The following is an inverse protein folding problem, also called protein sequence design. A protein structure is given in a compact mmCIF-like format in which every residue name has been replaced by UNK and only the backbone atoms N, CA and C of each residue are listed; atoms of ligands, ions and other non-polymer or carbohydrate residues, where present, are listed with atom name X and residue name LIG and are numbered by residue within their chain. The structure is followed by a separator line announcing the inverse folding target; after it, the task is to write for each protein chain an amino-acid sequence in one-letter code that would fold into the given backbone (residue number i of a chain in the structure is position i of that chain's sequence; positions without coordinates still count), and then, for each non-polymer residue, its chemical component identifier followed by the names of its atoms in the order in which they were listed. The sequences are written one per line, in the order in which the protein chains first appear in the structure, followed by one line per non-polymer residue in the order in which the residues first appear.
data_IF_746388372025
#
_entry.id   IF_746388372025
#
_cell.length_a   1.000
_cell.length_b   1.000
_cell.length_c   1.000
_cell.angle_alpha   90.00
_cell.angle_beta   90.00
_cell.angle_gamma   90.00
#
_symmetry.space_group_name_H-M   'P 1'
#
loop_
_entity.id
_entity.type
_entity.pdbx_description
1 polymer ?
#
# COMPACT_ATOMS: atom_id res chain seq x y z
N UNK A 1 -7.66 9.78 -12.43
CA UNK A 1 -8.55 8.19 -12.95
C UNK A 1 -8.46 7.09 -11.72
N UNK A 2 -9.74 7.72 -11.21
CA UNK A 2 -10.06 6.64 -10.18
C UNK A 2 -9.90 5.01 -10.95
N UNK A 3 -9.01 4.08 -10.58
CA UNK A 3 -8.90 2.79 -10.94
C UNK A 3 -9.93 1.98 -9.98
N UNK A 4 -11.24 1.87 -9.95
CA UNK A 4 -11.96 0.70 -9.78
C UNK A 4 -10.89 -0.28 -10.15
N UNK A 5 -9.77 -0.77 -9.52
CA UNK A 5 -8.73 -1.38 -9.57
C UNK A 5 -8.33 -2.65 -8.29
N UNK A 6 -8.47 -3.91 -8.49
CA UNK A 6 -7.96 -4.51 -7.56
C UNK A 6 -6.34 -4.98 -7.98
N UNK A 7 -5.53 -4.86 -7.01
CA UNK A 7 -4.41 -4.79 -7.32
C UNK A 7 -3.68 -6.17 -6.10
N UNK A 8 -2.88 -6.40 -6.62
CA UNK A 8 -2.24 -8.02 -6.08
C UNK A 8 -0.50 -8.05 -6.09
N UNK A 9 0.06 -7.63 -5.09
CA UNK A 9 1.37 -7.76 -5.10
C UNK A 9 1.84 -8.50 -4.35
N UNK A 10 3.61 -9.09 -4.74
CA UNK A 10 4.04 -10.01 -3.90
C UNK A 10 5.50 -9.79 -4.17
N UNK A 11 6.49 -9.34 -3.46
CA UNK A 11 7.62 -9.04 -3.28
C UNK A 11 9.03 -9.55 -2.37
N UNK A 12 10.08 -9.67 -2.46
CA UNK A 12 11.20 -9.54 -1.43
C UNK A 12 12.04 -9.10 -2.18
N UNK A 13 12.46 -8.34 -0.85
CA UNK A 13 13.66 -7.32 -1.22
C UNK A 13 13.45 -5.63 -0.69
N UNK A 14 13.61 -4.70 -0.95
CA UNK A 14 13.38 -3.44 -0.64
C UNK A 14 12.90 -2.93 -2.02
N UNK A 15 11.28 -2.60 -1.47
CA UNK A 15 10.47 -1.20 -2.23
C UNK A 15 10.66 -0.19 -1.84
N UNK A 16 10.74 0.80 -2.74
CA UNK A 16 10.11 2.46 -2.45
C UNK A 16 9.11 3.01 -3.53
N UNK A 17 8.02 2.74 -2.85
CA UNK A 17 6.46 3.39 -3.50
C UNK A 17 6.34 5.06 -2.82
N UNK A 18 6.19 5.82 -4.09
CA UNK A 18 5.85 6.99 -3.79
C UNK A 18 4.56 7.34 -4.94
N UNK A 19 3.32 7.87 -4.31
CA UNK A 19 1.83 7.76 -5.11
C UNK A 19 0.82 8.12 -4.27
N UNK A 20 -0.42 8.60 -5.30
CA UNK A 20 -2.09 8.41 -4.91
C UNK A 20 -2.46 7.83 -5.12
N UNK A 21 -2.91 6.89 -4.10
CA UNK A 21 -4.13 5.72 -4.57
C UNK A 21 -5.55 6.35 -4.42
N UNK A 22 -6.55 6.34 -5.33
CA UNK A 22 -7.89 7.00 -5.20
C UNK A 22 -8.60 5.70 -5.58
N UNK A 23 -9.30 5.42 -4.21
CA UNK A 23 -10.36 4.10 -4.23
C UNK A 23 -9.88 2.96 -4.81
N UNK A 24 -10.02 1.78 -4.65
CA UNK A 24 -9.34 0.69 -5.03
C UNK A 24 -9.60 -0.60 -3.66
N UNK A 25 -9.21 -1.97 -4.16
CA UNK A 25 -8.68 -2.93 -3.29
C UNK A 25 -7.45 -3.66 -3.44
N UNK A 26 -6.59 -3.04 -2.71
CA UNK A 26 -5.13 -3.59 -2.60
C UNK A 26 -4.69 -4.68 -1.51
N UNK A 27 -3.73 -5.76 -2.29
CA UNK A 27 -3.72 -6.86 -1.72
C UNK A 27 -1.97 -7.01 -1.52
N UNK A 28 -1.14 -7.24 -1.03
CA UNK A 28 0.09 -6.77 -0.65
C UNK A 28 0.98 -7.97 0.42
N UNK A 29 2.04 -8.33 -0.22
CA UNK A 29 2.99 -9.38 0.85
C UNK A 29 4.35 -8.95 0.24
N UNK A 30 4.82 -8.61 1.15
CA UNK A 30 6.35 -8.28 1.15
C UNK A 30 7.17 -8.82 2.36
N UNK A 31 8.18 -9.22 1.66
CA UNK A 31 9.82 -9.45 2.93
C UNK A 31 10.60 -8.97 2.31
N UNK A 32 11.02 -7.79 3.30
CA UNK A 32 12.13 -7.43 3.48
C UNK A 32 12.04 -5.95 3.39
N UNK A 33 12.55 -4.74 3.31
CA UNK A 33 12.38 -3.32 3.66
C UNK A 33 11.15 -2.30 2.82
N UNK A 34 10.32 -1.78 3.32
CA UNK A 34 9.02 -0.91 2.47
C UNK A 34 9.32 0.06 2.61
N UNK A 35 9.63 1.22 2.03
CA UNK A 35 9.17 2.83 2.10
C UNK A 35 8.43 3.19 1.13
N UNK A 36 7.12 3.62 2.27
CA UNK A 36 6.41 4.34 1.53
C UNK A 36 5.95 5.73 1.39
N UNK A 37 5.32 6.43 0.75
CA UNK A 37 5.72 7.97 0.87
C UNK A 37 4.19 8.28 -0.16
N UNK A 38 2.98 8.30 -0.09
CA UNK A 38 2.02 9.01 -0.12
C UNK A 38 0.39 9.09 -0.11
N UNK A 39 -0.35 9.03 -0.19
CA UNK A 39 -1.84 9.64 0.02
C UNK A 39 -3.11 8.60 -0.60
N UNK A 40 -3.44 8.15 -0.05
CA UNK A 40 -4.87 7.14 -0.07
C UNK A 40 -5.68 7.67 0.33
N UNK A 41 -7.20 8.17 -0.38
CA UNK A 41 -8.32 8.18 -0.32
C UNK A 41 -9.27 7.38 -0.90
N UNK A 42 -9.92 6.77 -0.32
CA UNK A 42 -11.16 6.43 0.00
C UNK A 42 -10.38 4.40 -0.61
N UNK A 43 -10.43 3.20 -0.09
CA UNK A 43 -10.11 1.67 -0.20
C UNK A 43 -10.03 1.00 0.93
N UNK A 44 -9.68 -0.28 0.27
CA UNK A 44 -9.13 -1.13 1.36
C UNK A 44 -8.60 -1.53 1.33
N UNK A 45 -7.15 -1.46 1.97
CA UNK A 45 -5.84 -2.25 1.77
C UNK A 45 -5.98 -3.40 2.57
N UNK A 46 -5.26 -4.47 1.91
CA UNK A 46 -4.51 -5.36 3.18
C UNK A 46 -3.24 -5.84 2.86
N UNK A 47 -2.34 -6.00 3.39
CA UNK A 47 -1.07 -5.86 3.24
C UNK A 47 -0.37 -6.90 4.15
N UNK A 48 0.73 -7.58 3.82
CA UNK A 48 1.57 -8.13 5.18
C UNK A 48 2.57 -8.29 4.74
N UNK A 49 3.50 -7.91 5.82
CA UNK A 49 4.96 -7.50 5.39
C UNK A 49 5.51 -8.50 6.81
N UNK A 50 6.93 -8.77 6.58
CA UNK A 50 8.11 -9.26 7.15
C UNK A 50 9.15 -8.85 6.96
N UNK A 51 9.31 -7.57 8.03
CA UNK A 51 11.09 -6.89 7.56
C UNK A 51 10.42 -5.74 8.43
N UNK A 52 11.01 -4.18 7.94
CA UNK A 52 11.03 -3.04 8.18
C UNK A 52 10.20 -1.80 7.38
N UNK A 53 8.84 -1.81 7.77
CA UNK A 53 8.46 -0.69 6.98
C UNK A 53 8.22 1.17 7.42
N UNK A 54 8.57 1.82 6.75
CA UNK A 54 8.59 3.14 6.89
C UNK A 54 7.51 3.73 6.16
N UNK A 55 6.28 4.47 6.71
CA UNK A 55 5.45 5.06 5.50
C UNK A 55 5.32 6.47 6.26
N UNK A 56 5.24 7.16 5.05
CA UNK A 56 5.21 9.00 5.46
C UNK A 56 4.56 9.11 4.61
N UNK A 57 3.28 9.61 5.08
CA UNK A 57 1.58 10.01 4.03
C UNK A 57 0.62 10.62 5.30
N UNK A 58 -0.56 10.67 4.07
CA UNK A 58 -2.09 10.59 4.74
C UNK A 58 -3.18 9.54 4.17
N UNK A 59 -3.61 9.07 4.68
CA UNK A 59 -4.74 7.89 4.24
C UNK A 59 -6.07 8.83 4.89
N UNK A 60 -6.92 8.68 4.09
CA UNK A 60 -8.27 9.51 4.31
C UNK A 60 -9.55 8.74 4.06
N UNK A 61 -10.01 8.04 4.46
CA UNK A 61 -10.99 7.05 4.37
C UNK A 61 -10.68 5.47 3.92
N UNK A 62 -9.48 4.87 3.78
CA UNK A 62 -9.00 3.99 3.72
C UNK A 62 -9.36 2.99 5.19
N UNK A 63 -9.54 1.23 5.00
CA UNK A 63 -9.75 0.76 5.88
C UNK A 63 -8.10 -0.09 5.42
N UNK A 64 -7.17 0.00 6.68
CA UNK A 64 -6.11 -1.10 6.05
C UNK A 64 -6.09 -2.33 7.19
N UNK A 65 -5.84 -3.32 6.45
CA UNK A 65 -5.40 -4.68 7.18
C UNK A 65 -4.32 -5.41 7.09
N UNK A 66 -3.36 -5.12 8.23
CA UNK A 66 -2.11 -5.65 8.34
C UNK A 66 -1.86 -6.99 9.05
#
# INVERSE_FOLDING_TARGET
MALRGLEITHMRGEEVHSGMALGGLEISHMRGEEVHSGMALGGLEISHMSGEEVHSGMALGVLEIS
#
